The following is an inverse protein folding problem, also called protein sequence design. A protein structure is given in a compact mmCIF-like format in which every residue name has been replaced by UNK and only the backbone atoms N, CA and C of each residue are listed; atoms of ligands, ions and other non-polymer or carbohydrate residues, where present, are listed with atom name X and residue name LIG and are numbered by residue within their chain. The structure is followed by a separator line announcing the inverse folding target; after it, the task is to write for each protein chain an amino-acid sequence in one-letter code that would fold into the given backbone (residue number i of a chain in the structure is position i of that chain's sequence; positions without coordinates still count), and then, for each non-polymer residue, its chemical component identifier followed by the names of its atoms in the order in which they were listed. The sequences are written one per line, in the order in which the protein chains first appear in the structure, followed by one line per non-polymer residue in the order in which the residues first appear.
data_IF_811349609494
#
_entry.id   IF_811349609494
#
_cell.length_a   1.000
_cell.length_b   1.000
_cell.length_c   1.000
_cell.angle_alpha   90.00
_cell.angle_beta   90.00
_cell.angle_gamma   90.00
#
_symmetry.space_group_name_H-M   'P 1'
#
loop_
_entity.id
_entity.type
_entity.pdbx_description
1 polymer ?
#
# COMPACT_ATOMS: atom_id res chain seq x y z
N UNK A 1 2.58 24.04 -16.17
CA UNK A 1 1.92 25.72 -15.43
C UNK A 1 1.95 25.71 -14.12
N UNK A 2 2.74 27.21 -13.42
CA UNK A 2 2.85 26.98 -11.71
C UNK A 2 1.41 27.45 -11.26
N UNK A 3 1.26 26.96 -10.30
CA UNK A 3 0.01 27.36 -9.39
C UNK A 3 0.58 27.35 -7.91
N UNK A 4 -0.34 28.83 -7.43
CA UNK A 4 0.61 28.88 -5.98
C UNK A 4 -1.28 28.03 -4.87
N UNK A 5 -0.81 27.51 -3.91
CA UNK A 5 -1.96 26.97 -3.29
C UNK A 5 -1.57 27.18 -1.40
N UNK A 6 -2.58 27.71 -1.00
CA UNK A 6 -2.57 27.19 0.88
C UNK A 6 -2.24 26.19 0.93
N UNK A 7 -1.19 26.16 2.38
CA UNK A 7 -0.51 25.05 2.95
C UNK A 7 -1.01 25.87 4.14
N UNK A 8 -2.01 25.12 5.33
CA UNK A 8 -1.91 25.09 6.80
C UNK A 8 -0.50 25.25 7.52
N UNK A 9 0.03 26.28 8.53
CA UNK A 9 1.16 26.49 9.14
C UNK A 9 1.79 25.17 9.27
N UNK A 10 0.75 23.98 10.06
CA UNK A 10 1.25 22.85 10.71
C UNK A 10 1.81 22.18 9.59
N UNK A 11 1.77 22.01 8.61
CA UNK A 11 1.79 21.50 7.31
C UNK A 11 3.37 21.75 6.80
N UNK A 12 2.85 22.98 6.78
CA UNK A 12 4.38 23.75 6.06
C UNK A 12 5.56 23.26 6.99
N UNK A 13 5.55 23.49 8.10
CA UNK A 13 6.63 23.13 9.00
C UNK A 13 6.98 21.60 9.15
N UNK A 14 6.01 20.96 9.48
CA UNK A 14 6.59 19.07 8.81
C UNK A 14 7.37 18.90 7.55
N UNK A 15 6.88 19.85 6.17
CA UNK A 15 7.02 19.22 5.07
C UNK A 15 8.94 20.16 4.95
N UNK A 16 8.92 21.34 5.80
CA UNK A 16 10.30 21.94 5.72
C UNK A 16 10.94 20.99 6.88
N UNK A 17 10.77 20.62 7.62
CA UNK A 17 11.10 19.57 8.37
C UNK A 17 11.51 18.05 7.47
N UNK A 18 10.85 17.60 7.23
CA UNK A 18 11.08 16.58 6.11
C UNK A 18 12.03 16.98 5.14
N UNK A 19 12.35 17.92 4.10
CA UNK A 19 12.91 18.33 3.46
C UNK A 19 14.18 18.50 3.79
N UNK A 20 14.75 19.27 4.67
CA UNK A 20 16.00 19.14 5.76
C UNK A 20 16.21 17.57 5.78
N UNK A 21 15.82 16.10 6.22
CA UNK A 21 16.00 15.39 6.24
C UNK A 21 16.24 14.08 4.78
N UNK A 22 15.91 14.88 3.96
CA UNK A 22 15.47 14.34 2.34
C UNK A 22 16.03 15.59 1.47
N UNK A 23 17.30 15.62 1.51
CA UNK A 23 17.86 16.72 0.45
C UNK A 23 18.03 16.50 -1.03
N UNK A 24 17.50 15.53 -1.23
CA UNK A 24 17.53 14.78 -2.60
C UNK A 24 15.87 14.70 -3.32
N UNK A 25 15.36 15.40 -2.27
CA UNK A 25 13.58 15.45 -2.69
C UNK A 25 13.43 17.29 -2.21
N UNK A 26 12.22 17.45 -3.81
CA UNK A 26 11.30 18.97 -3.61
C UNK A 26 10.40 18.88 -3.08
N UNK A 27 9.69 19.85 -3.04
CA UNK A 27 8.37 20.18 -2.71
C UNK A 27 7.20 20.37 -3.40
N UNK A 28 8.27 19.74 -5.21
CA UNK A 28 7.45 19.83 -6.37
C UNK A 28 7.13 18.05 -6.91
N UNK A 29 8.25 17.91 -6.31
CA UNK A 29 8.29 16.02 -6.46
C UNK A 29 7.73 15.32 -5.33
N UNK A 30 7.82 15.84 -4.10
CA UNK A 30 6.14 15.07 -2.92
C UNK A 30 4.88 15.78 -3.52
N UNK A 31 4.86 16.79 -4.15
CA UNK A 31 3.44 17.39 -4.76
C UNK A 31 2.91 16.48 -5.55
N UNK A 32 3.76 15.98 -6.58
CA UNK A 32 3.69 15.70 -7.98
C UNK A 32 3.66 13.82 -7.74
N UNK A 33 4.12 13.36 -6.89
CA UNK A 33 3.57 12.11 -6.04
C UNK A 33 2.40 11.90 -5.56
N UNK A 34 2.55 12.96 -4.31
CA UNK A 34 1.26 12.63 -3.80
C UNK A 34 -0.11 13.07 -4.39
N UNK A 35 -0.16 13.85 -5.29
CA UNK A 35 -1.35 13.83 -6.41
C UNK A 35 -1.58 12.87 -7.58
N UNK A 36 -0.13 12.21 -7.85
CA UNK A 36 -0.09 10.47 -8.60
C UNK A 36 -0.71 9.43 -7.81
N UNK A 37 -0.65 9.39 -6.13
CA UNK A 37 -0.76 8.76 -5.48
C UNK A 37 -2.59 8.98 -5.28
N UNK A 38 -2.87 9.78 -5.23
CA UNK A 38 -4.34 10.56 -4.95
C UNK A 38 -5.15 10.19 -6.42
N UNK A 39 -4.50 10.49 -7.28
CA UNK A 39 -5.69 10.19 -8.59
C UNK A 39 -5.25 8.83 -9.19
N UNK A 40 -4.49 8.01 -8.86
CA UNK A 40 -4.24 6.67 -9.40
C UNK A 40 -5.20 6.09 -8.33
N UNK A 41 -6.57 5.72 -9.08
CA UNK A 41 -6.99 4.46 -8.54
C UNK A 41 -6.66 3.84 -8.68
N UNK A 42 -6.35 3.05 -7.36
CA UNK A 42 -5.83 2.06 -7.20
C UNK A 42 -6.25 0.58 -8.13
N UNK A 43 -5.52 0.27 -8.55
CA UNK A 43 -6.12 -0.96 -9.73
C UNK A 43 -5.53 -2.01 -9.16
N UNK A 44 -6.97 -2.47 -8.36
CA UNK A 44 -7.00 -3.57 -7.29
C UNK A 44 -6.89 -4.66 -8.29
N UNK A 45 -6.69 -4.41 -9.85
CA UNK A 45 -6.82 -5.85 -10.60
C UNK A 45 -6.14 -6.07 -10.60
N UNK A 46 -4.34 -5.91 -10.02
CA UNK A 46 -3.63 -6.63 -9.69
C UNK A 46 -3.44 -7.31 -8.10
N UNK A 47 -4.88 -6.54 -7.41
CA UNK A 47 -4.94 -7.71 -6.10
C UNK A 47 -5.96 -8.69 -6.24
N UNK A 48 -6.74 -8.15 -7.15
CA UNK A 48 -7.40 -9.33 -7.40
C UNK A 48 -7.61 -10.54 -8.61
N UNK A 49 -6.28 -10.11 -9.30
CA UNK A 49 -5.40 -11.43 -9.89
C UNK A 49 -5.05 -12.12 -9.36
N UNK A 50 -4.33 -11.59 -8.38
CA UNK A 50 -3.24 -12.57 -6.79
C UNK A 50 -4.37 -13.34 -6.58
N UNK A 51 -5.61 -13.14 -5.95
CA UNK A 51 -7.02 -13.50 -5.37
C UNK A 51 -6.85 -14.75 -6.30
N UNK A 52 -7.47 -14.28 -7.51
CA UNK A 52 -7.14 -15.69 -8.45
C UNK A 52 -6.02 -16.51 -9.00
N UNK A 53 -4.82 -16.23 -8.76
CA UNK A 53 -3.56 -16.81 -8.83
C UNK A 53 -3.67 -17.94 -7.25
N UNK A 54 -4.38 -17.85 -6.06
CA UNK A 54 -4.01 -18.87 -5.08
C UNK A 54 -5.55 -19.88 -5.38
N UNK A 55 -5.40 -20.08 -6.65
CA UNK A 55 -6.14 -21.38 -7.13
C UNK A 55 -5.77 -22.81 -6.33
N UNK A 56 -4.63 -22.83 -6.11
CA UNK A 56 -3.77 -24.38 -5.35
C UNK A 56 -3.75 -23.86 -3.64
N UNK A 57 -3.97 -23.11 -2.97
CA UNK A 57 -3.79 -22.91 -1.99
C UNK A 57 -4.92 -24.29 -1.15
N UNK A 58 -3.91 -24.92 -0.08
CA UNK A 58 -4.13 -26.29 0.38
C UNK A 58 -5.56 -26.45 1.04
N UNK A 59 -5.81 -24.99 1.52
CA UNK A 59 -7.50 -25.14 1.59
C UNK A 59 -7.63 -23.60 1.12
N UNK A 60 -9.09 -23.75 1.15
CA UNK A 60 -9.56 -22.08 0.82
C UNK A 60 -9.98 -21.81 2.36
N UNK A 61 -9.78 -19.87 2.31
CA UNK A 61 -10.33 -19.46 3.46
C UNK A 61 -11.40 -19.25 4.10
N UNK A 62 -12.68 -19.95 3.57
CA UNK A 62 -13.91 -20.19 3.87
C UNK A 62 -14.31 -21.38 4.12
N UNK A 63 -12.88 -22.39 4.38
CA UNK A 63 -13.41 -23.81 4.51
C UNK A 63 -12.63 -24.13 6.17
N UNK A 64 -13.40 -23.23 7.10
CA UNK A 64 -12.51 -23.74 9.07
C UNK A 64 -11.00 -23.62 8.98
N UNK A 65 -10.42 -22.49 7.93
CA UNK A 65 -8.84 -22.84 7.88
C UNK A 65 -7.96 -22.83 9.13
N UNK A 66 -8.67 -22.40 9.91
CA UNK A 66 -8.01 -22.40 11.24
C UNK A 66 -7.84 -23.84 12.17
N UNK A 67 -8.33 -25.34 11.18
CA UNK A 67 -8.29 -26.23 11.72
C UNK A 67 -7.38 -27.08 10.69
N UNK A 68 -6.77 -26.60 9.63
CA UNK A 68 -6.11 -27.29 8.78
C UNK A 68 -4.86 -27.81 9.38
N UNK A 69 -4.08 -26.57 10.17
CA UNK A 69 -2.66 -27.14 10.29
C UNK A 69 -3.07 -28.14 12.05
N UNK A 70 -3.93 -28.51 12.25
CA UNK A 70 -4.06 -30.03 12.88
C UNK A 70 -4.31 -30.96 12.68
N UNK A 71 -5.21 -31.26 10.90
CA UNK A 71 -5.15 -31.97 10.38
C UNK A 71 -3.88 -32.60 9.55
N UNK A 72 -2.81 -31.64 9.26
CA UNK A 72 -1.37 -32.50 8.79
C UNK A 72 -0.74 -33.02 9.60
N UNK A 73 -1.00 -32.65 10.85
CA UNK A 73 0.26 -33.11 12.10
C UNK A 73 0.48 -34.62 12.54
N UNK A 74 -1.55 -34.72 12.18
CA UNK A 74 -1.78 -35.98 12.42
C UNK A 74 -1.53 -37.20 11.10
N UNK A 75 -1.27 -37.06 9.97
CA UNK A 75 -0.99 -37.99 8.96
C UNK A 75 0.27 -38.41 8.66
N UNK A 76 1.39 -37.42 9.66
CA UNK A 76 2.63 -38.12 9.45
C UNK A 76 3.10 -39.55 10.54
N UNK A 77 3.48 -40.56 9.59
CA UNK A 77 3.45 -41.82 10.63
C UNK A 77 5.10 -41.70 11.91
#
# INVERSE_FOLDING_TARGET
MKRTIYIPDEYADALANYLKEHPEETLSSIMQEAVQRKLAQQNVSKFLALSGLVQDAPCHAANNAEDYDMQVNQKKP
#
